data_IF_558876346099
#
_entry.id   IF_558876346099
#
_cell.length_a   1.000
_cell.length_b   1.000
_cell.length_c   1.000
_cell.angle_alpha   90.00
_cell.angle_beta   90.00
_cell.angle_gamma   90.00
#
_symmetry.space_group_name_H-M   'P 1'
#
loop_
_entity.id
_entity.type
_entity.pdbx_description
1 polymer ?
#
# COMPACT_ATOMS: atom_id res chain seq x y z
N UNK A 1 89.88 17.22 -15.55
CA UNK A 1 91.25 17.44 -14.97
C UNK A 1 91.60 16.93 -13.70
N UNK A 2 91.95 16.54 -12.81
CA UNK A 2 93.76 16.26 -12.98
C UNK A 2 94.22 17.50 -12.08
N UNK A 3 95.19 17.10 -10.80
CA UNK A 3 95.54 16.14 -10.23
C UNK A 3 95.98 16.39 -8.91
N UNK A 4 95.58 15.25 -7.82
CA UNK A 4 97.02 14.84 -6.75
C UNK A 4 97.56 15.84 -5.79
N UNK A 5 97.48 15.00 -4.94
CA UNK A 5 98.36 15.86 -3.65
C UNK A 5 99.83 15.56 -3.51
N UNK A 6 100.51 16.37 -2.15
CA UNK A 6 100.30 16.46 -0.61
C UNK A 6 100.71 18.24 -0.59
N UNK A 7 101.97 18.14 0.11
CA UNK A 7 102.80 17.33 1.09
C UNK A 7 103.32 18.21 2.44
N UNK A 8 103.04 16.98 3.44
CA UNK A 8 104.00 17.17 4.68
C UNK A 8 104.49 18.39 5.78
N UNK A 9 104.07 17.91 7.10
CA UNK A 9 105.35 18.82 7.89
C UNK A 9 104.83 18.68 9.48
N UNK A 10 105.74 18.74 10.23
CA UNK A 10 106.85 17.61 10.54
C UNK A 10 107.00 17.21 11.99
N UNK A 11 107.50 16.09 13.06
CA UNK A 11 107.96 16.22 14.52
C UNK A 11 106.59 16.51 15.43
N UNK A 12 107.07 16.10 16.65
CA UNK A 12 107.99 15.28 17.42
C UNK A 12 107.76 14.88 18.64
N UNK A 13 108.26 13.33 19.26
CA UNK A 13 108.12 12.42 20.16
C UNK A 13 108.69 12.99 21.17
N UNK A 14 108.88 12.05 22.49
CA UNK A 14 107.83 11.20 22.79
C UNK A 14 106.56 11.56 24.39
N UNK A 15 106.82 10.65 25.40
CA UNK A 15 106.94 9.32 26.10
C UNK A 15 105.70 9.33 26.58
N UNK A 16 105.57 8.31 28.04
CA UNK A 16 106.40 7.59 28.64
C UNK A 16 105.55 6.16 29.14
N UNK A 17 106.05 5.26 29.76
CA UNK A 17 105.99 3.97 30.04
C UNK A 17 104.92 2.79 30.32
N UNK A 18 104.61 2.24 30.28
CA UNK A 18 104.19 0.78 30.57
C UNK A 18 102.66 0.39 31.56
N UNK A 19 102.60 -0.48 31.86
CA UNK A 19 101.40 -1.18 32.74
C UNK A 19 100.21 -1.91 32.19
N UNK A 20 101.36 -3.23 32.14
CA UNK A 20 100.46 -4.54 31.52
C UNK A 20 99.87 -5.19 32.19
N UNK A 21 98.41 -5.77 32.64
CA UNK A 21 98.07 -6.53 33.54
C UNK A 21 97.07 -7.58 32.37
N UNK A 22 97.05 -9.03 32.61
CA UNK A 22 96.60 -10.27 31.95
C UNK A 22 95.45 -10.08 31.93
N UNK A 23 94.79 -11.11 30.45
CA UNK A 23 93.27 -11.40 29.82
C UNK A 23 92.46 -11.70 31.01
N UNK A 24 91.38 -10.89 31.45
CA UNK A 24 89.71 -11.54 31.92
C UNK A 24 89.17 -12.74 31.31
N UNK A 25 89.13 -13.90 30.96
CA UNK A 25 88.42 -14.62 30.72
C UNK A 25 86.56 -14.51 30.80
N UNK A 26 86.39 -14.09 29.54
CA UNK A 26 84.98 -14.27 29.66
C UNK A 26 84.27 -15.70 29.66
N UNK A 27 83.42 -15.68 30.11
CA UNK A 27 82.30 -17.09 29.89
C UNK A 27 81.04 -17.20 28.97
N UNK A 28 81.72 -17.47 27.56
CA UNK A 28 80.22 -17.37 26.70
C UNK A 28 79.31 -18.09 27.11
N UNK A 29 77.93 -17.49 27.72
CA UNK A 29 77.31 -18.54 28.12
C UNK A 29 76.07 -18.87 26.81
N UNK A 30 76.59 -19.84 27.04
CA UNK A 30 75.48 -20.56 25.80
C UNK A 30 73.98 -19.99 25.72
N UNK A 31 73.45 -19.35 24.36
CA UNK A 31 72.08 -18.61 24.41
C UNK A 31 71.06 -19.41 24.11
N UNK A 32 70.41 -20.06 24.95
CA UNK A 32 69.41 -21.08 25.22
C UNK A 32 68.24 -20.67 23.89
N UNK A 33 68.05 -21.18 22.91
CA UNK A 33 67.29 -20.76 22.05
C UNK A 33 65.72 -20.22 22.53
N UNK A 34 65.09 -19.17 21.87
CA UNK A 34 63.83 -18.75 22.56
C UNK A 34 62.92 -19.39 22.62
N UNK A 35 62.75 -20.64 21.59
CA UNK A 35 61.73 -21.74 21.56
C UNK A 35 62.12 -22.72 22.70
N UNK A 36 62.88 -22.74 23.51
CA UNK A 36 62.88 -23.97 24.95
C UNK A 36 62.57 -23.14 25.91
N UNK A 37 61.99 -22.14 25.89
CA UNK A 37 61.37 -21.56 27.08
C UNK A 37 59.98 -21.07 27.43
N UNK A 38 59.51 -21.94 28.48
CA UNK A 38 58.10 -22.56 28.74
C UNK A 38 57.03 -21.60 29.05
N UNK A 39 57.58 -20.01 29.38
CA UNK A 39 56.88 -18.77 29.18
C UNK A 39 56.26 -18.50 27.76
N UNK A 40 57.16 -18.59 27.35
CA UNK A 40 57.02 -18.50 25.43
C UNK A 40 56.28 -18.98 25.13
N UNK A 41 56.09 -20.47 24.90
CA UNK A 41 55.11 -21.70 24.79
C UNK A 41 53.93 -21.56 25.44
N UNK A 42 53.64 -21.04 26.64
CA UNK A 42 52.77 -20.78 27.45
C UNK A 42 52.18 -19.61 27.14
N UNK A 43 52.58 -18.28 25.93
CA UNK A 43 52.41 -17.12 25.86
C UNK A 43 51.57 -17.23 24.28
N UNK A 44 52.38 -18.08 23.80
CA UNK A 44 51.73 -18.91 22.31
C UNK A 44 50.90 -20.08 22.39
N UNK A 45 50.51 -20.34 23.62
CA UNK A 45 49.00 -21.32 23.63
C UNK A 45 47.96 -20.23 24.01
N UNK A 46 47.89 -19.42 25.60
CA UNK A 46 47.28 -18.19 25.49
C UNK A 46 46.58 -17.39 24.85
N UNK A 47 47.53 -16.70 23.50
CA UNK A 47 47.76 -16.17 22.46
C UNK A 47 46.42 -17.03 21.67
N UNK A 48 46.50 -18.07 21.74
CA UNK A 48 45.85 -18.89 20.35
C UNK A 48 44.47 -18.67 20.87
N UNK A 49 44.22 -19.14 22.29
CA UNK A 49 42.90 -19.66 23.05
C UNK A 49 42.08 -18.05 23.40
N UNK A 50 42.58 -17.14 23.73
CA UNK A 50 42.10 -15.63 23.08
C UNK A 50 41.36 -15.40 21.93
N UNK A 51 42.84 -15.21 20.91
CA UNK A 51 42.11 -15.15 19.09
C UNK A 51 41.13 -15.93 18.72
N UNK A 52 41.13 -17.32 19.58
CA UNK A 52 40.26 -17.99 19.42
C UNK A 52 38.62 -17.55 19.74
N UNK A 53 38.81 -17.50 21.25
CA UNK A 53 37.34 -16.52 22.12
C UNK A 53 37.08 -15.87 21.18
N UNK A 54 38.21 -14.26 21.01
CA UNK A 54 37.80 -13.63 20.18
C UNK A 54 36.90 -13.28 18.84
N UNK A 55 37.69 -14.42 18.11
CA UNK A 55 36.99 -14.56 17.13
C UNK A 55 35.79 -14.83 16.96
N UNK A 56 35.43 -16.34 17.91
CA UNK A 56 33.96 -16.93 18.36
C UNK A 56 33.19 -15.71 18.68
N UNK A 57 33.50 -14.84 19.65
CA UNK A 57 32.41 -13.62 19.80
C UNK A 57 32.27 -12.90 18.96
N UNK A 58 32.83 -12.49 18.31
CA UNK A 58 32.68 -12.02 17.06
C UNK A 58 32.29 -11.78 16.17
N UNK A 59 32.17 -13.32 15.73
CA UNK A 59 31.27 -13.77 14.98
C UNK A 59 29.82 -13.97 15.32
N UNK A 60 29.64 -14.46 16.64
CA UNK A 60 28.39 -14.83 16.81
C UNK A 60 27.53 -13.34 17.22
N UNK A 61 28.07 -12.32 17.40
CA UNK A 61 27.64 -11.08 17.51
C UNK A 61 27.38 -10.15 16.01
N UNK A 62 28.04 -10.69 15.18
CA UNK A 62 28.14 -10.49 14.20
C UNK A 62 26.95 -11.20 13.85
N UNK A 63 26.65 -12.81 13.76
CA UNK A 63 25.51 -13.27 12.78
C UNK A 63 24.28 -12.99 13.54
N UNK A 64 24.15 -12.81 15.37
CA UNK A 64 22.94 -12.61 15.90
C UNK A 64 22.74 -10.76 15.02
N UNK A 65 23.33 -9.99 15.18
CA UNK A 65 22.81 -8.68 14.55
C UNK A 65 22.02 -8.62 13.35
N UNK A 66 22.83 -9.50 12.41
CA UNK A 66 22.87 -9.63 10.55
C UNK A 66 20.83 -10.78 10.98
N UNK A 67 20.52 -11.55 12.13
CA UNK A 67 19.98 -12.71 12.22
C UNK A 67 18.60 -11.42 12.30
N UNK A 68 18.69 -10.74 13.53
CA UNK A 68 17.80 -9.53 13.83
C UNK A 68 17.27 -8.59 12.71
N UNK A 69 18.15 -8.20 11.91
CA UNK A 69 18.54 -7.32 10.77
C UNK A 69 17.51 -7.82 9.98
N UNK A 70 17.62 -9.28 9.48
CA UNK A 70 16.96 -10.14 8.68
C UNK A 70 15.27 -10.53 8.60
N UNK A 71 15.40 -10.50 10.20
CA UNK A 71 13.96 -10.49 10.88
C UNK A 71 13.13 -9.37 11.01
N UNK A 72 13.50 -8.17 11.24
CA UNK A 72 12.96 -6.89 10.99
C UNK A 72 13.17 -6.59 9.81
N UNK A 73 13.45 -6.67 8.76
CA UNK A 73 13.18 -6.53 7.84
C UNK A 73 11.87 -6.99 6.97
N UNK A 74 12.16 -8.59 7.04
CA UNK A 74 11.06 -10.07 6.77
C UNK A 74 9.75 -8.96 7.72
N UNK A 75 9.41 -8.85 8.76
CA UNK A 75 8.20 -8.50 10.09
C UNK A 75 7.95 -7.06 9.48
N UNK A 76 8.97 -6.17 8.97
CA UNK A 76 8.23 -4.44 8.50
C UNK A 76 7.95 -4.93 7.21
N UNK A 77 8.32 -5.30 6.45
CA UNK A 77 7.98 -5.74 5.24
C UNK A 77 6.25 -6.37 4.86
N UNK A 78 6.16 -7.11 5.54
CA UNK A 78 4.67 -7.71 5.71
C UNK A 78 3.87 -6.50 6.73
N UNK A 79 4.35 -6.21 7.73
CA UNK A 79 3.77 -4.95 8.12
C UNK A 79 2.87 -4.06 7.53
N UNK A 80 4.28 -3.72 6.50
CA UNK A 80 4.02 -2.62 5.10
C UNK A 80 2.92 -3.18 4.19
N UNK A 81 2.88 -3.93 3.95
CA UNK A 81 1.94 -5.14 2.59
C UNK A 81 0.69 -4.98 3.35
N UNK A 82 0.58 -5.42 4.78
CA UNK A 82 -0.64 -5.63 5.06
C UNK A 82 -1.32 -4.32 5.56
N UNK A 83 -0.87 -3.28 5.93
CA UNK A 83 -1.00 -1.49 6.10
C UNK A 83 -1.85 -1.21 4.08
N UNK A 84 -1.06 -1.79 3.37
CA UNK A 84 -0.78 -0.98 2.23
C UNK A 84 -2.38 -1.98 1.58
N UNK A 85 -2.47 -3.32 1.95
CA UNK A 85 -3.45 -4.01 1.41
C UNK A 85 -5.02 -3.35 2.21
N UNK A 86 -4.65 -3.13 3.33
CA UNK A 86 -5.86 -2.16 3.82
C UNK A 86 -6.12 -1.34 3.68
N UNK A 87 -5.49 -0.84 3.42
CA UNK A 87 -5.60 0.94 2.76
C UNK A 87 -6.32 0.75 1.71
N UNK A 88 -5.77 0.26 0.74
CA UNK A 88 -6.21 -0.01 -0.51
C UNK A 88 -8.37 -0.63 -0.75
N UNK A 89 -8.41 -1.81 0.28
CA UNK A 89 -9.62 -2.59 0.39
C UNK A 89 -10.28 -1.10 0.72
N UNK A 90 -9.97 -0.11 1.86
CA UNK A 90 -10.81 1.05 2.62
C UNK A 90 -10.65 1.50 1.67
N UNK A 91 -10.20 2.10 0.85
CA UNK A 91 -10.21 3.18 -0.54
C UNK A 91 -11.27 2.68 -1.78
N UNK A 92 -11.15 1.16 -1.94
CA UNK A 92 -12.21 0.93 -2.94
C UNK A 92 -13.79 0.34 -2.45
N UNK A 93 -13.81 0.37 -1.29
CA UNK A 93 -14.70 0.66 -0.85
C UNK A 93 -15.42 1.66 -0.57
N UNK A 94 -14.97 3.13 0.52
CA UNK A 94 -15.18 4.23 -0.14
C UNK A 94 -15.82 4.86 -1.82
N UNK A 95 -14.98 4.03 -2.72
CA UNK A 95 -15.19 4.36 -4.14
C UNK A 95 -16.71 3.77 -4.45
N UNK A 96 -16.77 2.63 -3.86
CA UNK A 96 -17.72 1.49 -4.25
C UNK A 96 -18.76 1.97 -5.18
N UNK A 97 -19.78 2.89 -4.78
CA UNK A 97 -21.04 3.61 -4.85
C UNK A 97 -20.59 4.01 -6.04
N UNK A 98 -19.73 5.06 -6.40
CA UNK A 98 -19.00 5.64 -7.61
C UNK A 98 -18.92 4.97 -8.61
N UNK A 99 -18.22 3.83 -8.29
CA UNK A 99 -17.58 2.96 -9.43
C UNK A 99 -18.79 1.85 -10.01
N UNK A 100 -20.45 1.45 -8.85
CA UNK A 100 -20.83 0.60 -9.01
C UNK A 100 -21.82 1.64 -9.69
N UNK A 101 -22.75 2.62 -9.74
CA UNK A 101 -23.59 3.30 -9.99
C UNK A 101 -23.33 4.78 -10.76
N UNK A 102 -23.67 5.24 -12.04
CA UNK A 102 -23.55 5.76 -12.94
C UNK A 102 -25.34 6.48 -13.87
N UNK A 103 -25.35 7.41 -12.72
CA UNK A 103 -26.44 8.32 -13.02
C UNK A 103 -26.78 9.34 -14.44
N UNK A 104 -24.74 9.63 -14.49
CA UNK A 104 -24.86 10.86 -15.43
C UNK A 104 -24.51 9.98 -16.78
N UNK A 105 -25.04 9.06 -16.54
CA UNK A 105 -24.16 7.76 -18.18
C UNK A 105 -25.55 7.59 -18.79
N UNK A 106 -26.22 7.93 -20.19
CA UNK A 106 -25.74 9.19 -21.30
C UNK A 106 -25.08 9.97 -20.37
N UNK A 107 -24.18 10.95 -21.30
CA UNK A 107 -23.72 12.40 -20.80
C UNK A 107 -25.08 13.28 -20.89
N UNK A 108 -25.24 13.69 -19.85
CA UNK A 108 -26.64 14.96 -19.51
C UNK A 108 -28.40 14.14 -19.26
N UNK A 109 -27.93 12.73 -18.60
CA UNK A 109 -29.13 11.86 -18.59
C UNK A 109 -29.73 12.62 -17.36
N UNK A 110 -29.16 13.03 -15.78
CA UNK A 110 -29.78 13.97 -14.90
C UNK A 110 -30.94 15.40 -15.50
N UNK A 111 -30.17 16.11 -16.76
CA UNK A 111 -30.90 17.09 -17.15
C UNK A 111 -31.88 16.98 -18.16
N UNK A 112 -31.84 15.72 -18.99
CA UNK A 112 -32.75 15.37 -19.83
C UNK A 112 -33.48 14.03 -19.58
N UNK A 113 -34.41 14.36 -18.90
CA UNK A 113 -35.65 12.47 -18.60
C UNK A 113 -37.30 12.91 -19.73
N UNK A 114 -36.66 12.38 -20.66
CA UNK A 114 -38.27 11.89 -21.59
C UNK A 114 -39.15 11.98 -20.64
N UNK A 115 -40.63 12.15 -21.09
CA UNK A 115 -41.67 12.40 -20.12
C UNK A 115 -42.49 10.54 -21.04
N UNK A 116 -43.15 10.63 -20.49
CA UNK A 116 -44.06 9.15 -20.82
C UNK A 116 -45.30 9.61 -22.24
N UNK A 117 -45.54 10.88 -21.95
CA UNK A 117 -46.27 11.47 -23.12
C UNK A 117 -45.56 12.27 -24.18
N UNK A 118 -44.29 11.71 -24.33
CA UNK A 118 -43.81 11.59 -25.90
C UNK A 118 -44.29 10.17 -26.52
N UNK A 119 -44.59 9.38 -26.13
CA UNK A 119 -45.05 7.92 -26.37
C UNK A 119 -46.79 8.13 -26.50
N UNK A 120 -47.58 9.47 -25.84
CA UNK A 120 -48.92 8.92 -25.65
C UNK A 120 -49.52 8.72 -24.69
N UNK A 121 -48.41 8.29 -23.92
CA UNK A 121 -48.50 7.50 -22.39
C UNK A 121 -49.63 8.25 -21.88
N UNK A 122 -50.70 7.81 -20.57
CA UNK A 122 -51.08 8.50 -19.75
C UNK A 122 -50.70 8.70 -18.31
N UNK A 123 -49.58 9.67 -18.13
CA UNK A 123 -48.66 9.62 -16.70
C UNK A 123 -48.92 11.40 -16.22
N UNK A 124 -49.04 10.66 -15.06
CA UNK A 124 -49.11 11.16 -13.90
C UNK A 124 -47.78 11.56 -13.27
N UNK A 125 -47.26 12.79 -13.12
CA UNK A 125 -45.81 13.01 -12.33
C UNK A 125 -45.92 13.29 -10.81
N UNK A 126 -45.54 12.29 -9.69
CA UNK A 126 -45.09 12.23 -8.96
C UNK A 126 -44.12 12.67 -8.40
N UNK A 127 -44.37 13.36 -6.65
CA UNK A 127 -42.80 13.13 -6.05
C UNK A 127 -43.27 12.12 -4.40
N UNK A 128 -41.91 10.97 -4.44
CA UNK A 128 -42.26 10.73 -3.31
C UNK A 128 -40.98 10.74 -2.72
N UNK A 129 -41.54 10.84 -0.69
CA UNK A 129 -40.61 10.83 0.23
C UNK A 129 -40.35 9.72 0.62
N UNK A 130 -39.03 9.25 0.71
CA UNK A 130 -38.11 8.11 1.41
C UNK A 130 -38.16 8.25 2.93
N UNK A 131 -38.13 6.95 3.73
CA UNK A 131 -37.92 7.32 5.04
C UNK A 131 -36.52 8.10 5.63
N UNK A 132 -35.49 8.17 5.19
CA UNK A 132 -34.79 9.08 4.91
C UNK A 132 -34.73 10.36 5.01
N UNK A 133 -35.87 10.77 3.98
CA UNK A 133 -36.48 12.37 3.86
C UNK A 133 -36.08 13.03 2.39
N UNK A 134 -35.34 11.93 0.91
CA UNK A 134 -34.71 12.29 0.22
C UNK A 134 -36.10 12.11 -0.71
N UNK A 135 -36.53 13.10 -1.70
CA UNK A 135 -37.58 13.68 -2.61
C UNK A 135 -37.23 12.91 -4.00
N UNK A 136 -37.78 11.73 -4.44
CA UNK A 136 -37.57 10.54 -5.37
C UNK A 136 -38.72 11.39 -6.64
N UNK A 137 -38.79 11.20 -7.92
CA UNK A 137 -39.34 11.57 -9.45
C UNK A 137 -40.18 10.59 -9.43
N UNK A 138 -41.35 9.82 -10.08
CA UNK A 138 -41.91 9.33 -10.62
C UNK A 138 -42.85 9.57 -11.48
N UNK A 139 -43.50 8.37 -12.39
CA UNK A 139 -44.24 8.63 -12.77
C UNK A 139 -45.48 7.50 -13.01
N UNK A 140 -46.90 7.82 -12.83
CA UNK A 140 -47.83 7.10 -12.36
C UNK A 140 -48.75 7.01 -13.55
N UNK A 141 -48.71 5.64 -14.98
CA UNK A 141 -48.97 5.34 -15.66
C UNK A 141 -50.13 4.31 -15.53
N UNK A 142 -51.39 5.30 -16.02
CA UNK A 142 -52.72 4.52 -15.12
C UNK A 142 -53.45 4.16 -16.84
N UNK A 143 -53.71 2.62 -16.53
CA UNK A 143 -54.52 2.42 -18.11
C UNK A 143 -55.73 3.12 -17.90
N UNK A 144 -56.75 3.01 -18.89
CA UNK A 144 -57.91 3.74 -19.10
C UNK A 144 -59.19 3.71 -17.89
N UNK A 145 -60.04 4.18 -17.22
CA UNK A 145 -60.44 4.22 -16.25
C UNK A 145 -61.72 2.62 -15.89
N UNK A 146 -61.95 2.09 -17.36
CA UNK A 146 -62.94 0.95 -17.42
C UNK A 146 -62.09 -0.30 -17.43
N UNK A 147 -60.68 -0.51 -17.48
CA UNK A 147 -59.66 -1.68 -16.87
C UNK A 147 -58.58 -1.09 -15.50
N UNK A 148 -58.40 0.54 -15.14
CA UNK A 148 -57.64 0.73 -13.67
C UNK A 148 -57.70 -0.02 -12.76
N UNK A 149 -58.78 -0.50 -12.46
CA UNK A 149 -59.18 -1.43 -11.55
C UNK A 149 -59.37 -2.71 -11.42
N UNK A 150 -59.02 -3.30 -13.00
CA UNK A 150 -58.73 -4.53 -12.67
C UNK A 150 -57.19 -4.54 -13.46
N UNK A 151 -56.42 -4.14 -14.13
CA UNK A 151 -55.34 -4.32 -14.24
C UNK A 151 -54.05 -4.04 -12.81
N UNK A 152 -53.08 -4.94 -13.29
CA UNK A 152 -52.46 -5.06 -12.24
C UNK A 152 -51.11 -3.82 -12.18
N UNK A 153 -51.33 -3.88 -10.85
CA UNK A 153 -50.34 -2.45 -10.62
C UNK A 153 -48.55 -2.75 -10.86
N UNK A 154 -47.75 -2.35 -11.84
CA UNK A 154 -46.48 -2.65 -11.40
C UNK A 154 -45.37 -1.68 -11.17
N UNK A 155 -44.40 -1.55 -10.02
CA UNK A 155 -43.38 -1.21 -9.72
C UNK A 155 -41.94 -1.40 -10.50
N UNK A 156 -41.78 -0.44 -11.65
CA UNK A 156 -40.95 -0.72 -12.37
C UNK A 156 -39.65 -0.02 -11.53
N UNK A 157 -39.03 -0.51 -11.10
CA UNK A 157 -37.56 -0.30 -10.89
C UNK A 157 -36.92 -0.62 -11.89
N UNK A 158 -35.87 0.75 -12.23
CA UNK A 158 -34.49 0.62 -13.50
C UNK A 158 -33.57 0.05 -13.39
N UNK A 159 -33.02 -0.35 -14.21
CA UNK A 159 -31.84 -0.87 -14.86
C UNK A 159 -30.79 0.56 -14.04
N UNK A 160 -29.40 0.29 -13.94
CA UNK A 160 -28.22 0.54 -14.03
C UNK A 160 -27.88 1.72 -15.13
N UNK A 161 -27.14 3.15 -15.04
CA UNK A 161 -27.17 4.17 -16.47
C UNK A 161 -28.42 4.54 -16.74
N UNK A 162 -28.51 5.63 -16.98
CA UNK A 162 -29.72 5.63 -17.64
C UNK A 162 -30.56 6.76 -16.54
N UNK A 163 -32.37 6.81 -17.32
CA UNK A 163 -33.12 7.49 -16.43
C UNK A 163 -34.52 6.62 -16.96
N UNK A 164 -35.12 7.03 -16.18
CA UNK A 164 -37.01 6.17 -16.01
C UNK A 164 -37.29 6.95 -17.72
N UNK A 165 -36.57 7.74 -18.71
CA UNK A 165 -37.32 7.98 -19.51
C UNK A 165 -36.39 7.51 -20.95
N UNK A 166 -35.55 6.93 -20.48
CA UNK A 166 -34.46 5.70 -21.37
C UNK A 166 -35.35 4.61 -21.18
N UNK A 167 -36.87 3.91 -20.04
CA UNK A 167 -36.89 3.37 -19.97
C UNK A 167 -37.85 3.16 -20.99
N UNK A 168 -39.09 4.29 -21.29
CA UNK A 168 -40.64 4.45 -22.00
C UNK A 168 -40.59 3.66 -22.87
N UNK A 169 -39.72 2.45 -23.57
CA UNK A 169 -40.24 1.77 -24.50
C UNK A 169 -40.21 -0.10 -23.82
N UNK A 170 -39.50 0.55 -22.88
CA UNK A 170 -40.39 -1.42 -22.26
C UNK A 170 -41.65 -1.00 -21.40
N UNK A 171 -41.81 0.31 -21.05
CA UNK A 171 -42.80 0.64 -19.92
C UNK A 171 -44.21 0.90 -21.23
N UNK A 172 -44.10 1.46 -22.66
CA UNK A 172 -44.78 1.22 -23.21
C UNK A 172 -45.46 0.02 -23.88
N UNK A 173 -44.68 -0.85 -23.91
CA UNK A 173 -44.39 -2.10 -24.17
C UNK A 173 -45.31 -3.20 -22.55
N UNK A 174 -45.18 -2.53 -21.88
CA UNK A 174 -45.90 -3.39 -20.59
C UNK A 174 -47.27 -2.63 -20.43
N UNK A 175 -47.38 -1.59 -20.95
CA UNK A 175 -48.52 -0.89 -21.12
C UNK A 175 -49.83 -1.21 -22.01
N UNK A 176 -49.40 -1.50 -23.41
CA UNK A 176 -49.89 -1.53 -24.38
C UNK A 176 -49.83 -2.81 -24.62
N UNK A 177 -49.20 -4.01 -23.82
CA UNK A 177 -49.16 -5.48 -24.39
C UNK A 177 -50.09 -6.24 -23.12
N UNK A 178 -49.24 -6.20 -21.54
CA UNK A 178 -49.60 -6.67 -20.64
C UNK A 178 -50.89 -5.86 -19.82
N UNK A 179 -51.22 -4.71 -20.50
CA UNK A 179 -52.57 -3.88 -19.61
C UNK A 179 -51.94 -3.75 -18.38
N UNK A 180 -50.89 -3.37 -17.73
CA UNK A 180 -50.45 -3.16 -16.54
C UNK A 180 -50.44 -1.37 -16.46
N UNK A 181 -50.92 -1.37 -14.79
CA UNK A 181 -50.87 0.29 -14.18
C UNK A 181 -49.47 0.15 -13.89
N UNK A 182 -48.54 0.98 -14.10
CA UNK A 182 -46.86 1.50 -13.84
C UNK A 182 -46.73 2.29 -12.83
N UNK A 183 -46.17 2.40 -11.98
CA UNK A 183 -45.72 3.17 -11.09
C UNK A 183 -43.76 3.43 -11.50
N UNK A 184 -43.83 3.92 -12.07
CA UNK A 184 -42.13 3.65 -13.06
C UNK A 184 -41.17 5.03 -11.84
N UNK A 185 -40.38 4.39 -11.47
CA UNK A 185 -39.83 5.74 -9.68
C UNK A 185 -38.32 5.53 -10.82
N UNK A 186 -37.83 6.53 -10.29
CA UNK A 186 -36.31 7.25 -10.47
C UNK A 186 -35.48 7.20 -9.14
N UNK A 187 -34.49 6.33 -9.26
CA UNK A 187 -33.96 5.98 -7.84
C UNK A 187 -33.10 7.63 -7.77
N UNK A 188 -32.60 7.70 -6.09
CA UNK A 188 -32.03 8.61 -5.80
C UNK A 188 -30.56 8.84 -6.39
N UNK A 189 -30.27 9.92 -6.96
CA UNK A 189 -29.26 10.34 -7.76
C UNK A 189 -29.62 10.09 -9.06
N UNK A 190 -30.62 9.47 -9.65
CA UNK A 190 -30.67 9.57 -11.20
C UNK A 190 -31.86 9.89 -11.40
N UNK A 191 -31.83 10.65 -12.89
CA UNK A 191 -32.92 11.26 -13.45
C UNK A 191 -33.21 12.75 -12.63
N UNK A 192 -34.51 13.28 -12.48
CA UNK A 192 -34.70 14.04 -11.32
C UNK A 192 -34.85 14.26 -10.02
N UNK A 193 -34.18 12.84 -9.43
CA UNK A 193 -34.59 12.31 -8.27
C UNK A 193 -33.36 12.89 -7.87
N UNK A 194 -33.53 13.57 -5.92
CA UNK A 194 -32.43 14.08 -5.41
C UNK A 194 -31.56 13.08 -4.39
N UNK A 195 -30.62 13.51 -3.45
CA UNK A 195 -29.91 12.50 -2.79
C UNK A 195 -28.64 11.77 -4.02
N UNK A 196 -27.86 10.88 -3.15
CA UNK A 196 -26.83 9.63 -3.96
C UNK A 196 -26.97 8.58 -4.20
N UNK A 197 -26.42 7.79 -5.11
CA UNK A 197 -27.26 6.28 -4.98
C UNK A 197 -26.02 5.40 -4.23
N UNK A 198 -26.90 4.51 -2.90
CA UNK A 198 -26.01 3.48 -2.45
C UNK A 198 -27.25 2.44 -2.05
N UNK A 199 -26.33 0.96 -2.44
CA UNK A 199 -27.20 0.24 -2.08
C UNK A 199 -28.53 0.35 -0.69
N UNK A 200 -28.30 0.66 0.46
CA UNK A 200 -28.92 0.76 1.28
C UNK A 200 -30.26 1.58 0.59
N UNK A 201 -29.77 2.86 0.10
CA UNK A 201 -30.38 3.70 -0.04
C UNK A 201 -31.80 3.24 -1.14
N UNK A 202 -31.13 2.77 -2.64
CA UNK A 202 -31.59 1.77 -3.00
C UNK A 202 -32.92 1.10 -2.97
N UNK A 203 -32.30 0.38 -1.61
CA UNK A 203 -33.75 -0.44 -0.92
C UNK A 203 -35.18 0.83 -0.29
N UNK A 204 -34.25 1.40 0.06
CA UNK A 204 -34.90 2.54 1.10
C UNK A 204 -36.26 3.66 -0.26
N UNK A 205 -35.60 3.44 -1.41
CA UNK A 205 -36.30 4.01 -2.66
C UNK A 205 -36.90 3.19 -3.12
N UNK A 206 -36.76 1.91 -3.48
CA UNK A 206 -38.11 1.00 -3.65
C UNK A 206 -39.35 0.49 -2.76
N UNK A 207 -38.90 1.06 -1.11
CA UNK A 207 -40.08 0.90 -0.27
C UNK A 207 -40.60 1.93 -0.38
N UNK A 208 -39.86 3.22 -0.42
CA UNK A 208 -41.12 4.40 -0.84
C UNK A 208 -42.31 4.21 -2.38
N UNK A 209 -41.51 3.32 -3.32
CA UNK A 209 -42.28 3.18 -3.98
C UNK A 209 -43.22 1.81 -4.03
N UNK A 210 -43.25 1.30 -2.76
CA UNK A 210 -44.31 -0.20 -2.21
C UNK A 210 -45.24 0.23 -1.52
N UNK A 211 -44.76 1.59 -0.84
CA UNK A 211 -45.48 2.18 0.11
C UNK A 211 -46.37 3.83 -0.18
N UNK A 212 -46.68 3.85 -1.49
CA UNK A 212 -47.39 4.82 -2.12
C UNK A 212 -48.62 3.83 -2.92
#
# INVERSE_FOLDING_TARGET
MVKVHPPQGNGSTPSDTEGVRPPRAQKIAACKSPESNPDFATIRIVSRVVLFVLRKCWMVCGVSFVTIFVIYWYCSSILALLLLVFAITGLVYQVGDWLLYHPEQPAHSRLYVPSPGMLGLPAESLQLKTRDGITLHAWLIKQPPELFSQAPTLLYLHGNAGNIGHRLPNVGGLFHRCGCNILLLEYRGYGRSEGTPSEEGLYLDAQAGLEF
#
